data_IF_284975072538
#
_entry.id   IF_284975072538
#
_cell.length_a   1.000
_cell.length_b   1.000
_cell.length_c   1.000
_cell.angle_alpha   90.00
_cell.angle_beta   90.00
_cell.angle_gamma   90.00
#
_symmetry.space_group_name_H-M   'P 1'
#
loop_
_entity.id
_entity.type
_entity.pdbx_description
1 polymer ?
#
# COMPACT_ATOMS: atom_id res chain seq x y z
N UNK A 1 7.29 -21.03 -8.71
CA UNK A 1 6.28 -20.68 -7.61
C UNK A 1 5.03 -21.04 -8.63
N UNK A 2 3.89 -21.12 -8.20
CA UNK A 2 2.56 -20.25 -8.98
C UNK A 2 1.73 -18.93 -7.70
N UNK A 3 2.42 -17.80 -8.05
CA UNK A 3 2.03 -16.92 -6.83
C UNK A 3 0.35 -16.24 -7.29
N UNK A 4 -0.72 -16.48 -6.47
CA UNK A 4 -1.88 -15.37 -6.73
C UNK A 4 -2.10 -14.30 -5.55
N UNK A 5 -2.02 -13.07 -5.87
CA UNK A 5 -2.22 -11.99 -4.83
C UNK A 5 -3.43 -11.18 -5.23
N UNK A 6 -4.30 -11.22 -4.11
CA UNK A 6 -5.27 -10.19 -4.24
C UNK A 6 -5.04 -8.78 -3.71
N UNK A 7 -5.34 -7.73 -4.80
CA UNK A 7 -5.47 -6.39 -4.41
C UNK A 7 -6.67 -5.58 -3.81
N UNK A 8 -6.39 -4.90 -2.92
CA UNK A 8 -7.62 -4.68 -2.53
C UNK A 8 -7.80 -2.86 -2.92
N UNK A 9 -6.61 -2.35 -3.19
CA UNK A 9 -6.52 -0.97 -3.83
C UNK A 9 -7.28 -1.13 -5.23
N UNK A 10 -7.84 0.36 -5.49
CA UNK A 10 -8.76 0.53 -6.61
C UNK A 10 -7.67 0.83 -7.57
N UNK A 11 -8.24 1.09 -8.83
CA UNK A 11 -7.22 1.31 -9.98
C UNK A 11 -6.10 0.15 -11.07
N UNK A 12 -5.98 0.26 -11.75
CA UNK A 12 -5.43 -0.84 -12.74
C UNK A 12 -3.52 -0.41 -12.34
N UNK A 13 -3.36 1.06 -12.26
CA UNK A 13 -2.22 1.37 -12.13
C UNK A 13 -2.66 2.20 -10.23
N UNK A 14 -2.69 1.80 -9.39
CA UNK A 14 -3.05 2.47 -8.20
C UNK A 14 -2.07 3.44 -7.77
N UNK A 15 -2.09 4.56 -7.29
CA UNK A 15 -1.36 5.18 -6.16
C UNK A 15 -0.92 4.79 -4.94
N UNK A 16 -1.39 3.36 -4.37
CA UNK A 16 -1.03 3.10 -2.95
C UNK A 16 -0.22 2.45 -3.25
N UNK A 17 1.06 3.03 -2.42
CA UNK A 17 2.15 2.24 -1.66
C UNK A 17 2.06 0.74 -1.23
N UNK A 18 1.25 0.42 -0.94
CA UNK A 18 0.58 -1.38 -0.88
C UNK A 18 0.67 -2.05 -2.23
N UNK A 19 -0.31 -1.46 -3.37
CA UNK A 19 -0.70 -1.78 -4.61
C UNK A 19 0.83 -1.90 -5.33
N UNK A 20 1.62 -0.91 -5.26
CA UNK A 20 2.80 -0.85 -6.07
C UNK A 20 3.77 -1.55 -5.60
N UNK A 21 4.08 -2.18 -4.26
CA UNK A 21 4.83 -2.91 -3.84
C UNK A 21 4.16 -4.02 -4.34
N UNK A 22 3.53 -4.49 -4.08
CA UNK A 22 2.87 -5.76 -3.98
C UNK A 22 3.16 -6.04 -5.54
N UNK A 23 3.01 -5.62 -6.19
CA UNK A 23 3.03 -5.48 -7.98
C UNK A 23 4.33 -5.73 -8.56
N UNK A 24 5.34 -4.82 -8.07
CA UNK A 24 6.83 -4.79 -8.07
C UNK A 24 7.33 -6.02 -8.09
N UNK A 25 6.90 -6.82 -6.59
CA UNK A 25 6.94 -8.32 -6.47
C UNK A 25 6.29 -9.39 -7.63
N UNK A 26 5.19 -9.07 -7.80
CA UNK A 26 4.61 -9.87 -9.12
C UNK A 26 5.41 -10.12 -10.20
N UNK A 27 5.94 -8.45 -10.57
CA UNK A 27 6.74 -8.22 -11.57
C UNK A 27 7.90 -9.02 -11.36
N UNK A 28 8.96 -8.73 -10.45
CA UNK A 28 10.03 -9.63 -10.25
C UNK A 28 9.95 -11.59 -10.01
N UNK A 29 9.16 -11.60 -9.63
CA UNK A 29 8.66 -13.62 -9.89
C UNK A 29 8.12 -13.71 -11.08
N UNK A 30 7.59 -13.05 -12.06
CA UNK A 30 7.34 -13.38 -13.60
C UNK A 30 8.71 -13.39 -14.00
N UNK A 31 9.53 -12.38 -13.97
CA UNK A 31 10.78 -12.52 -14.41
C UNK A 31 12.04 -13.34 -13.82
N UNK A 32 11.50 -13.84 -12.57
CA UNK A 32 12.00 -15.13 -12.03
C UNK A 32 11.87 -16.62 -13.06
N UNK A 33 10.51 -16.79 -13.74
CA UNK A 33 10.06 -17.77 -14.64
C UNK A 33 9.08 -18.05 -13.75
N UNK A 34 8.33 -17.40 -12.42
CA UNK A 34 7.22 -17.98 -11.79
C UNK A 34 5.93 -17.43 -12.27
N UNK A 35 4.75 -18.41 -12.05
CA UNK A 35 3.55 -17.97 -12.69
C UNK A 35 3.14 -17.09 -11.49
N UNK A 36 2.90 -15.82 -12.34
CA UNK A 36 2.20 -14.98 -11.39
C UNK A 36 0.45 -14.58 -12.00
N UNK A 37 -0.30 -14.14 -11.24
CA UNK A 37 -1.68 -13.51 -10.66
C UNK A 37 -2.13 -12.48 -10.01
N UNK A 38 -2.68 -11.48 -10.24
CA UNK A 38 -3.43 -10.60 -9.77
C UNK A 38 -4.64 -10.69 -9.61
N UNK A 39 -5.35 -10.70 -8.91
CA UNK A 39 -6.98 -10.05 -8.57
C UNK A 39 -6.68 -8.53 -8.15
N UNK A 40 -7.37 -7.21 -9.16
CA UNK A 40 -7.48 -6.00 -8.81
C UNK A 40 -8.75 -5.57 -9.65
N UNK A 41 -8.69 -4.27 -9.08
CA UNK A 41 -9.84 -3.53 -10.14
C UNK A 41 -9.20 -2.42 -10.94
N UNK A 42 -9.91 -2.01 -12.07
CA UNK A 42 -9.95 -0.99 -12.82
C UNK A 42 -11.22 -0.18 -12.97
N UNK A 43 -10.65 1.05 -13.04
CA UNK A 43 -11.66 2.08 -13.23
C UNK A 43 -11.81 2.08 -14.41
N UNK A 44 -12.95 2.74 -14.85
CA UNK A 44 -13.70 2.55 -16.36
C UNK A 44 -12.55 3.34 -17.35
N UNK A 45 -12.22 2.84 -18.42
CA UNK A 45 -11.61 3.14 -19.86
C UNK A 45 -10.12 2.63 -19.30
N UNK A 46 -9.62 2.47 -17.52
CA UNK A 46 -8.26 1.84 -17.70
C UNK A 46 -7.40 0.96 -18.44
N UNK A 47 -8.22 -0.15 -18.59
CA UNK A 47 -7.89 -1.14 -19.14
C UNK A 47 -7.89 -0.72 -21.06
N UNK A 48 -8.65 -0.16 -21.16
CA UNK A 48 -9.08 0.10 -22.92
C UNK A 48 -7.37 0.98 -23.20
N UNK A 49 -7.35 2.28 -21.78
CA UNK A 49 -5.74 3.05 -22.41
C UNK A 49 -4.85 2.36 -22.29
N UNK A 50 -4.61 1.33 -21.43
CA UNK A 50 -3.64 0.71 -21.44
C UNK A 50 -3.47 -0.54 -22.67
N UNK A 51 -4.49 -1.25 -22.94
CA UNK A 51 -4.50 -1.82 -24.35
C UNK A 51 -4.02 -1.66 -25.57
N UNK A 52 -4.66 0.40 -25.86
CA UNK A 52 -4.73 1.12 -27.28
C UNK A 52 -3.39 1.48 -27.42
N UNK A 53 -2.28 1.66 -26.55
CA UNK A 53 -1.39 2.00 -26.73
C UNK A 53 -0.24 0.39 -27.22
N UNK A 54 -0.82 -0.60 -26.96
CA UNK A 54 0.19 -2.37 -27.62
C UNK A 54 -0.95 -2.28 -28.86
N UNK A 55 0.58 -2.69 -29.67
CA UNK A 55 0.21 -2.66 -31.54
C UNK A 55 -0.27 -4.23 -31.75
N UNK A 56 -0.04 -5.17 -30.71
CA UNK A 56 -0.60 -6.41 -30.85
C UNK A 56 -1.34 -7.41 -29.93
N UNK A 57 -1.66 -6.66 -28.97
CA UNK A 57 -2.16 -7.47 -27.45
C UNK A 57 -3.87 -7.87 -27.67
N UNK A 58 -4.69 -6.81 -28.33
CA UNK A 58 -6.11 -7.38 -28.65
C UNK A 58 -6.83 -8.93 -28.44
N UNK A 59 -5.89 -9.98 -28.75
CA UNK A 59 -6.00 -10.88 -28.98
C UNK A 59 -6.39 -11.82 -27.82
N UNK A 60 -6.13 -11.37 -26.55
CA UNK A 60 -5.64 -11.69 -25.35
C UNK A 60 -6.48 -11.42 -24.11
N UNK A 61 -7.04 -10.12 -24.75
CA UNK A 61 -8.30 -9.83 -23.31
C UNK A 61 -9.66 -10.66 -23.49
N UNK A 62 -10.04 -11.11 -22.68
CA UNK A 62 -11.37 -11.99 -22.16
C UNK A 62 -11.94 -11.21 -21.21
N UNK A 63 -13.28 -11.18 -21.64
CA UNK A 63 -13.84 -10.13 -20.78
C UNK A 63 -15.24 -11.26 -20.51
N UNK A 64 -15.55 -10.97 -19.44
CA UNK A 64 -16.76 -12.23 -18.74
C UNK A 64 -17.77 -11.12 -17.69
N UNK A 65 -18.72 -11.56 -17.68
CA UNK A 65 -19.65 -10.90 -16.25
C UNK A 65 -19.91 -11.50 -15.44
N UNK A 66 -20.07 -10.63 -13.94
CA UNK A 66 -20.23 -11.18 -13.00
C UNK A 66 -21.12 -10.69 -12.54
N UNK A 67 -22.48 -11.57 -12.25
CA UNK A 67 -23.64 -11.19 -12.23
C UNK A 67 -23.84 -10.65 -10.31
N UNK A 68 -23.57 -10.03 -9.76
CA UNK A 68 -23.58 -9.56 -8.38
C UNK A 68 -25.35 -9.49 -7.70
N UNK A 69 -26.25 -10.44 -7.52
CA UNK A 69 -27.31 -10.96 -6.96
C UNK A 69 -26.90 -9.88 -5.59
N UNK A 70 -28.50 -9.10 -6.16
CA UNK A 70 -28.81 -8.03 -4.09
C UNK A 70 -29.14 -9.13 -3.06
N UNK A 71 -30.07 -8.55 -2.16
CA UNK A 71 -29.49 -8.79 -1.03
C UNK A 71 -31.39 -9.01 -0.61
N UNK A 72 -31.95 -7.41 -1.55
CA UNK A 72 -33.25 -7.30 -1.51
C UNK A 72 -34.56 -7.62 -3.07
N UNK A 73 -33.64 -8.36 -3.51
CA UNK A 73 -34.54 -8.51 -4.59
C UNK A 73 -34.81 -8.20 -6.06
N UNK A 74 -33.85 -6.82 -5.60
CA UNK A 74 -33.74 -5.54 -7.11
C UNK A 74 -32.88 -5.98 -8.06
N UNK A 75 -33.12 -5.59 -8.82
CA UNK A 75 -32.17 -6.41 -10.51
C UNK A 75 -30.47 -6.02 -10.06
N UNK A 76 -29.99 -7.13 -10.04
CA UNK A 76 -28.65 -7.68 -10.06
C UNK A 76 -27.52 -6.88 -10.65
N UNK A 77 -26.11 -6.45 -10.08
CA UNK A 77 -25.14 -5.55 -10.60
C UNK A 77 -24.31 -6.40 -11.74
N UNK A 78 -24.20 -5.89 -12.98
CA UNK A 78 -23.46 -7.02 -13.61
C UNK A 78 -21.85 -6.21 -13.87
N UNK A 79 -21.02 -6.84 -12.82
CA UNK A 79 -19.97 -6.42 -12.83
C UNK A 79 -18.51 -6.73 -13.94
N UNK A 80 -18.02 -6.08 -14.98
CA UNK A 80 -17.29 -6.88 -16.00
C UNK A 80 -16.13 -7.81 -14.94
N UNK A 81 -15.31 -8.73 -15.57
CA UNK A 81 -14.60 -8.83 -15.45
C UNK A 81 -13.25 -9.15 -16.26
N UNK A 82 -12.27 -8.50 -16.44
CA UNK A 82 -11.21 -8.64 -17.78
C UNK A 82 -9.93 -9.59 -17.18
N UNK A 83 -9.03 -10.46 -18.31
CA UNK A 83 -7.91 -11.25 -18.06
C UNK A 83 -7.45 -10.88 -19.39
N UNK A 84 -6.26 -10.80 -18.66
CA UNK A 84 -5.17 -10.24 -19.49
C UNK A 84 -3.47 -10.78 -19.34
N UNK A 85 -2.77 -10.34 -20.04
CA UNK A 85 -1.11 -10.72 -19.36
C UNK A 85 -0.80 -9.15 -19.90
N UNK A 86 0.17 -8.40 -18.49
CA UNK A 86 0.59 -7.15 -18.67
C UNK A 86 2.15 -7.82 -19.05
N UNK A 87 3.13 -6.86 -19.93
CA UNK A 87 3.61 -6.79 -20.69
C UNK A 87 5.06 -7.88 -19.68
N UNK A 88 4.80 -7.25 -18.65
CA UNK A 88 6.04 -7.79 -17.46
C UNK A 88 5.79 -9.35 -17.46
N UNK A 89 4.65 -9.97 -17.72
CA UNK A 89 4.12 -11.22 -17.48
C UNK A 89 2.93 -11.55 -16.24
N UNK A 90 2.94 -10.16 -16.19
CA UNK A 90 1.80 -10.65 -14.89
C UNK A 90 0.51 -10.86 -15.15
N UNK A 91 -0.01 -12.00 -14.82
CA UNK A 91 -1.46 -12.51 -15.35
C UNK A 91 -2.48 -11.45 -14.74
N UNK A 92 -3.78 -10.90 -15.18
CA UNK A 92 -4.60 -9.93 -14.75
C UNK A 92 -5.57 -10.33 -14.99
N UNK A 93 -6.21 -10.14 -13.28
CA UNK A 93 -8.24 -10.32 -13.31
C UNK A 93 -8.39 -9.10 -12.62
N UNK A 94 -8.90 -8.45 -13.56
CA UNK A 94 -9.33 -6.82 -13.46
C UNK A 94 -10.79 -6.73 -13.05
N UNK A 95 -11.36 -6.70 -12.13
CA UNK A 95 -12.75 -6.15 -11.85
C UNK A 95 -13.05 -4.68 -12.11
N UNK A 96 -14.21 -4.03 -12.75
CA UNK A 96 -14.62 -2.62 -12.78
C UNK A 96 -15.19 -2.51 -11.43
N UNK A 97 -14.34 -1.60 -10.71
CA UNK A 97 -14.54 -1.15 -9.95
C UNK A 97 -15.62 -0.23 -9.02
N UNK A 98 -16.50 0.97 -10.34
CA UNK A 98 -17.42 1.12 -10.49
C UNK A 98 -18.43 0.17 -10.20
N UNK A 99 -19.00 -0.37 -10.65
CA UNK A 99 -19.89 -1.62 -10.91
C UNK A 99 -19.85 -2.63 -9.33
N UNK A 100 -18.39 -2.94 -8.93
CA UNK A 100 -18.49 -3.69 -8.13
C UNK A 100 -18.80 -2.98 -6.90
N UNK A 101 -18.11 -1.40 -6.66
CA UNK A 101 -18.59 -0.54 -5.66
C UNK A 101 -20.06 -0.57 -5.45
N UNK A 102 -20.91 -0.36 -6.71
CA UNK A 102 -22.61 -0.21 -7.03
C UNK A 102 -23.01 -1.48 -6.60
N UNK A 103 -22.52 -2.85 -6.42
CA UNK A 103 -22.75 -4.18 -6.21
C UNK A 103 -23.00 -4.24 -4.49
N UNK A 104 -22.21 -3.38 -3.89
CA UNK A 104 -21.82 -3.11 -2.52
C UNK A 104 -22.64 -1.70 -1.94
N UNK A 105 -23.39 -1.34 -2.65
CA UNK A 105 -24.76 -0.23 -1.84
C UNK A 105 -23.80 1.35 -2.84
N UNK A 106 -22.57 1.25 -3.16
CA UNK A 106 -21.92 2.42 -4.02
C UNK A 106 -21.21 3.15 -2.76
N UNK A 107 -20.47 4.28 -3.11
CA UNK A 107 -19.14 5.11 -2.62
C UNK A 107 -19.61 5.42 -1.71
N UNK A 108 -21.00 6.07 -1.19
CA UNK A 108 -21.65 6.68 -0.78
C UNK A 108 -22.10 6.14 0.75
N UNK A 109 -22.06 4.89 0.75
CA UNK A 109 -22.51 3.83 2.10
C UNK A 109 -21.32 4.01 2.86
N UNK A 110 -21.89 4.55 4.10
CA UNK A 110 -20.52 5.43 4.76
C UNK A 110 -19.97 4.28 5.94
N UNK A 111 -19.82 2.90 5.57
CA UNK A 111 -19.53 1.92 5.94
C UNK A 111 -19.83 1.05 5.12
N UNK A 112 -18.88 0.34 4.05
CA UNK A 112 -19.05 -0.90 2.87
C UNK A 112 -19.87 -2.08 3.23
N UNK A 113 -21.10 -1.66 2.66
CA UNK A 113 -21.71 -3.43 2.84
C UNK A 113 -21.32 -4.43 3.11
N UNK A 114 -19.84 -4.19 2.17
CA UNK A 114 -18.80 -5.73 2.09
C UNK A 114 -17.95 -5.51 3.17
N UNK A 115 -17.55 -4.31 4.31
CA UNK A 115 -16.94 -4.71 5.20
C UNK A 115 -18.18 -5.37 6.17
N UNK A 116 -19.43 -5.17 6.41
CA UNK A 116 -19.92 -5.93 7.42
C UNK A 116 -20.60 -7.27 6.95
N UNK A 117 -20.65 -7.47 5.79
CA UNK A 117 -20.74 -8.82 5.19
C UNK A 117 -19.45 -9.52 5.75
N UNK A 118 -18.21 -9.04 5.21
CA UNK A 118 -16.69 -10.05 5.46
C UNK A 118 -17.21 -10.34 6.88
N UNK A 119 -17.25 -9.26 7.70
CA UNK A 119 -17.21 -9.43 9.31
C UNK A 119 -17.63 -10.55 9.56
N UNK A 120 -19.72 -10.84 9.55
CA UNK A 120 -20.24 -11.44 9.24
C UNK A 120 -19.52 -12.66 9.00
N UNK A 121 -18.99 -12.99 8.04
CA UNK A 121 -18.47 -14.60 7.23
C UNK A 121 -17.50 -15.10 7.86
N UNK A 122 -16.29 -13.92 8.03
CA UNK A 122 -15.39 -14.00 8.67
C UNK A 122 -15.36 -14.49 10.34
N UNK A 123 -16.93 -13.94 11.18
CA UNK A 123 -17.27 -14.79 12.28
C UNK A 123 -17.36 -16.04 11.99
N UNK A 124 -19.05 -16.30 11.65
CA UNK A 124 -20.26 -17.08 11.70
C UNK A 124 -20.00 -17.61 10.29
N UNK A 125 -19.23 -17.57 9.19
CA UNK A 125 -19.25 -18.54 7.83
C UNK A 125 -20.48 -18.39 7.20
N UNK A 126 -21.60 -17.10 7.41
CA UNK A 126 -22.55 -17.34 6.83
C UNK A 126 -22.44 -15.66 5.63
N UNK A 127 -22.97 -16.28 4.34
CA UNK A 127 -22.40 -15.26 3.50
C UNK A 127 -24.12 -14.87 2.91
N UNK A 128 -24.45 -13.57 2.65
CA UNK A 128 -25.19 -13.02 1.89
C UNK A 128 -25.09 -12.93 0.51
N UNK A 129 -26.10 -12.60 -0.48
CA UNK A 129 -26.54 -13.14 -1.52
C UNK A 129 -25.51 -12.47 -2.57
N UNK A 130 -25.04 -11.36 -2.62
CA UNK A 130 -23.94 -10.43 -3.21
C UNK A 130 -22.28 -10.91 -2.40
N UNK A 131 -21.74 -10.73 -1.73
CA UNK A 131 -20.66 -11.57 -0.78
C UNK A 131 -20.66 -12.83 -1.08
N UNK A 132 -21.82 -13.88 -1.83
CA UNK A 132 -21.83 -15.34 -1.83
C UNK A 132 -21.43 -15.22 -3.43
N UNK A 133 -21.32 -14.38 -4.33
CA UNK A 133 -21.42 -14.59 -5.38
C UNK A 133 -20.12 -13.99 -5.98
N UNK A 134 -19.13 -13.26 -4.95
CA UNK A 134 -17.80 -12.25 -5.14
C UNK A 134 -17.20 -13.99 -4.59
N UNK A 135 -17.32 -14.34 -3.68
CA UNK A 135 -16.54 -15.58 -3.13
C UNK A 135 -16.46 -16.78 -3.89
N UNK A 136 -17.80 -17.18 -4.56
CA UNK A 136 -17.74 -18.11 -5.44
C UNK A 136 -16.95 -17.61 -6.35
N UNK A 137 -17.09 -16.40 -7.07
CA UNK A 137 -16.14 -15.99 -8.32
C UNK A 137 -14.50 -16.36 -7.39
N UNK A 138 -14.21 -15.97 -6.55
CA UNK A 138 -13.01 -15.91 -6.03
C UNK A 138 -12.26 -17.59 -5.32
N UNK A 139 -13.18 -18.82 -5.33
CA UNK A 139 -13.00 -19.98 -5.55
C UNK A 139 -12.96 -20.32 -6.83
N UNK A 140 -13.78 -20.09 -7.64
CA UNK A 140 -13.32 -19.96 -9.54
C UNK A 140 -12.26 -19.80 -9.90
N UNK A 141 -11.61 -18.59 -9.34
CA UNK A 141 -10.36 -18.01 -10.00
C UNK A 141 -9.23 -18.74 -9.01
N UNK A 142 -9.42 -19.01 -7.91
CA UNK A 142 -8.04 -19.97 -7.40
C UNK A 142 -8.09 -21.16 -7.46
N UNK A 143 -9.25 -22.01 -8.24
CA UNK A 143 -9.27 -23.33 -8.77
C UNK A 143 -8.49 -23.18 -10.13
N UNK A 144 -8.96 -22.02 -10.80
CA UNK A 144 -8.84 -22.19 -12.23
C UNK A 144 -6.92 -21.93 -12.46
N UNK A 145 -6.92 -20.93 -11.42
CA UNK A 145 -5.06 -20.79 -11.27
C UNK A 145 -4.64 -21.65 -10.56
N UNK A 146 -4.50 -22.60 -9.38
CA UNK A 146 -4.10 -23.33 -8.80
C UNK A 146 -3.35 -22.85 -8.48
N UNK A 147 -2.93 -21.99 -7.52
CA UNK A 147 -1.63 -21.62 -6.57
C UNK A 147 -1.36 -22.52 -6.08
N UNK A 148 0.23 -22.20 -5.81
CA UNK A 148 0.68 -22.49 -4.75
C UNK A 148 0.95 -22.04 -3.60
N UNK A 149 0.95 -20.87 -3.54
CA UNK A 149 0.95 -19.61 -2.76
C UNK A 149 -0.04 -18.42 -3.21
N UNK A 150 -0.96 -18.11 -2.11
CA UNK A 150 -1.90 -16.90 -2.02
C UNK A 150 -1.65 -16.01 -1.17
N UNK A 151 -1.37 -14.64 -1.74
CA UNK A 151 -0.47 -13.49 -1.26
C UNK A 151 -2.30 -12.60 -0.90
N UNK A 152 -2.74 -12.43 0.36
CA UNK A 152 -4.23 -11.60 1.08
C UNK A 152 -3.67 -10.60 1.50
N UNK A 153 -4.35 -9.25 1.31
CA UNK A 153 -4.45 -7.84 1.81
C UNK A 153 -5.69 -7.43 2.98
N UNK A 154 -6.71 -8.44 3.36
CA UNK A 154 -7.38 -8.38 4.07
C UNK A 154 -7.98 -9.66 4.54
N UNK A 155 -9.10 -9.68 5.43
CA UNK A 155 -9.90 -10.77 5.92
C UNK A 155 -10.42 -11.37 5.14
N UNK A 156 -11.25 -10.87 4.20
CA UNK A 156 -12.30 -11.69 3.35
C UNK A 156 -11.37 -12.00 2.20
N UNK A 157 -10.13 -12.07 2.17
CA UNK A 157 -9.45 -13.17 0.98
C UNK A 157 -8.53 -14.16 1.85
N UNK A 158 -8.59 -13.57 2.77
CA UNK A 158 -7.70 -14.30 3.95
C UNK A 158 -8.70 -15.99 4.15
N UNK A 159 -10.26 -14.79 4.44
CA UNK A 159 -11.01 -16.24 5.38
C UNK A 159 -11.32 -16.89 3.85
N UNK A 160 -11.63 -16.82 2.79
CA UNK A 160 -12.10 -17.80 1.15
C UNK A 160 -10.60 -18.60 0.86
N UNK A 161 -9.44 -18.26 1.36
CA UNK A 161 -8.61 -18.76 0.95
C UNK A 161 -8.36 -20.81 2.06
N UNK A 162 -9.44 -20.14 3.09
CA UNK A 162 -10.00 -21.31 4.58
C UNK A 162 -10.58 -22.18 4.24
N UNK A 163 -11.66 -21.70 3.14
CA UNK A 163 -13.05 -22.13 3.48
C UNK A 163 -12.95 -23.69 2.37
N UNK A 164 -13.71 -24.55 2.98
CA UNK A 164 -13.88 -26.33 2.48
C UNK A 164 -13.47 -26.31 1.08
N UNK A 165 -14.19 -25.76 0.54
CA UNK A 165 -14.79 -25.41 -1.43
C UNK A 165 -12.79 -25.33 -1.62
N UNK A 166 -11.82 -25.10 -1.17
CA UNK A 166 -10.48 -25.00 -1.50
C UNK A 166 -9.50 -25.86 -0.55
N UNK A 167 -10.33 -26.78 0.18
CA UNK A 167 -9.34 -27.88 1.11
C UNK A 167 -9.17 -28.81 0.41
N UNK A 168 -8.83 -29.01 -0.95
CA UNK A 168 -8.30 -30.25 -1.73
C UNK A 168 -7.20 -29.61 -2.12
N UNK A 169 -7.28 -27.67 -2.41
CA UNK A 169 -5.77 -27.22 -3.01
C UNK A 169 -4.44 -26.93 -1.77
N UNK A 170 -3.53 -27.64 -1.69
CA UNK A 170 -2.40 -27.70 -1.01
C UNK A 170 -1.50 -26.30 -1.36
N UNK A 171 -2.16 -25.60 -1.17
CA UNK A 171 -1.52 -23.88 -0.74
C UNK A 171 -0.94 -22.87 0.05
N UNK A 172 0.17 -22.22 0.25
CA UNK A 172 0.65 -21.68 1.50
C UNK A 172 0.02 -20.19 1.47
N UNK A 173 -0.49 -19.90 2.51
CA UNK A 173 -1.17 -18.41 3.05
C UNK A 173 -0.47 -17.60 3.13
N UNK A 174 -0.54 -16.37 2.72
CA UNK A 174 0.30 -15.24 3.39
C UNK A 174 -0.15 -13.89 3.50
N UNK A 175 -0.57 -13.78 4.76
CA UNK A 175 -1.20 -12.06 4.45
C UNK A 175 0.26 -11.49 4.69
N UNK A 176 -0.39 -9.63 3.85
CA UNK A 176 0.77 -8.74 3.85
C UNK A 176 0.08 -7.42 4.48
N UNK A 177 0.63 -6.66 5.71
CA UNK A 177 0.68 -6.20 6.29
C UNK A 177 0.82 -4.70 6.10
N UNK A 178 0.76 -3.70 5.36
CA UNK A 178 1.18 -2.45 4.29
C UNK A 178 0.62 -1.27 5.43
N UNK A 179 -0.30 -1.53 6.38
CA UNK A 179 -0.57 -0.39 7.48
C UNK A 179 -0.93 -0.93 8.67
N UNK A 180 -0.68 -0.53 9.85
CA UNK A 180 -1.45 -0.94 11.21
C UNK A 180 -2.90 -1.07 11.28
N UNK A 181 -3.50 -0.13 10.34
CA UNK A 181 -5.21 0.03 10.29
C UNK A 181 -5.42 -1.56 9.87
N UNK A 182 -4.73 -1.81 9.23
CA UNK A 182 -5.26 -3.35 8.57
C UNK A 182 -5.42 -4.48 9.68
N UNK A 183 -4.56 -4.34 10.43
CA UNK A 183 -4.65 -5.23 12.01
C UNK A 183 -6.27 -5.13 12.54
N UNK A 184 -6.64 -5.85 13.34
CA UNK A 184 -8.28 -5.81 13.63
C UNK A 184 -8.10 -5.68 15.22
N UNK A 185 -6.38 -5.00 15.59
CA UNK A 185 -6.26 -4.53 16.73
C UNK A 185 -5.32 -3.69 17.51
N UNK A 186 -5.45 -3.48 18.36
CA UNK A 186 -4.39 -2.12 18.82
C UNK A 186 -5.06 -0.46 18.54
N UNK A 187 -4.38 0.36 18.69
CA UNK A 187 -5.19 1.53 18.25
C UNK A 187 -5.36 1.77 17.33
N UNK A 188 -5.22 1.56 16.19
CA UNK A 188 -5.27 2.08 14.81
C UNK A 188 -6.22 0.51 13.82
N UNK A 189 -7.09 -0.07 14.92
CA UNK A 189 -7.92 -0.93 13.99
C UNK A 189 -9.42 -0.10 13.80
N UNK A 190 -9.55 -0.39 12.79
CA UNK A 190 -11.05 -0.41 12.28
C UNK A 190 -11.03 0.91 11.45
N UNK A 191 -9.57 1.56 11.12
CA UNK A 191 -8.92 2.78 10.12
C UNK A 191 -8.87 2.61 8.73
N UNK A 192 -8.97 1.49 8.17
CA UNK A 192 -9.56 1.67 6.73
C UNK A 192 -11.01 1.46 6.80
N UNK A 193 -11.71 2.69 5.73
CA UNK A 193 -12.96 1.94 5.68
C UNK A 193 -13.35 0.96 4.48
N UNK A 194 -14.21 0.10 4.82
CA UNK A 194 -14.69 -0.67 4.45
C UNK A 194 -13.89 -2.25 4.42
N UNK A 195 -12.52 -1.74 5.34
CA UNK A 195 -11.92 -3.39 6.00
C UNK A 195 -13.32 -3.70 6.95
N UNK A 196 -13.33 -4.92 7.07
CA UNK A 196 -13.74 -5.57 8.05
C UNK A 196 -12.25 -5.59 9.67
N UNK A 197 -13.23 -5.26 10.33
CA UNK A 197 -12.09 -5.94 11.39
C UNK A 197 -13.08 -6.72 12.61
N UNK A 198 -11.98 -7.58 12.95
CA UNK A 198 -12.78 -8.81 14.00
C UNK A 198 -12.10 -9.73 15.17
N UNK A 199 -12.81 -10.42 15.81
CA UNK A 199 -12.01 -11.08 16.58
C UNK A 199 -11.21 -12.52 15.48
N UNK A 200 -12.65 -12.95 14.67
CA UNK A 200 -12.17 -14.10 14.04
C UNK A 200 -11.01 -13.77 12.50
N UNK A 201 -11.10 -12.19 12.12
CA UNK A 201 -9.66 -11.91 11.66
C UNK A 201 -8.34 -11.93 12.49
N UNK A 202 -7.93 -11.90 13.61
CA UNK A 202 -6.89 -12.26 14.35
C UNK A 202 -7.25 -13.40 14.41
N UNK A 203 -7.72 -14.77 14.60
CA UNK A 203 -7.37 -15.95 14.68
C UNK A 203 -6.93 -16.52 13.06
N UNK A 204 -7.84 -15.95 12.20
CA UNK A 204 -7.15 -15.89 11.06
C UNK A 204 -6.28 -15.73 10.39
N UNK A 205 -5.56 -14.55 10.99
CA UNK A 205 -4.06 -13.73 10.56
C UNK A 205 -3.08 -15.03 11.66
N UNK A 206 -3.39 -15.93 12.75
CA UNK A 206 -2.75 -16.46 13.42
C UNK A 206 -2.44 -18.22 12.99
N UNK A 207 -3.92 -18.54 11.73
CA UNK A 207 -3.12 -19.31 10.82
C UNK A 207 -2.69 -19.55 9.42
N UNK A 208 -2.40 -18.74 8.87
CA UNK A 208 -1.59 -18.29 8.00
C UNK A 208 -0.47 -18.58 7.99
N UNK A 209 -0.08 -19.29 6.81
CA UNK A 209 1.54 -20.18 7.06
C UNK A 209 2.43 -18.83 7.00
N UNK A 210 2.02 -17.65 7.10
CA UNK A 210 3.15 -16.51 6.96
C UNK A 210 2.27 -15.40 6.94
N UNK A 211 3.14 -14.49 8.17
CA UNK A 211 2.82 -12.84 7.90
C UNK A 211 3.58 -12.34 7.57
N UNK A 212 3.17 -10.81 6.51
CA UNK A 212 4.35 -10.49 6.40
C UNK A 212 4.32 -8.85 6.80
N UNK A 213 4.79 -8.37 7.75
CA UNK A 213 5.05 -6.69 8.76
C UNK A 213 5.78 -5.98 7.10
N UNK A 214 5.87 -4.96 6.87
CA UNK A 214 6.11 -3.91 5.67
C UNK A 214 7.67 -3.54 6.80
N UNK A 215 8.01 -3.16 8.30
CA UNK A 215 8.88 -2.84 8.73
C UNK A 215 8.50 -3.47 9.90
N UNK A 216 10.01 -2.89 10.81
CA UNK A 216 9.91 -3.21 12.12
C UNK A 216 8.29 -2.50 13.11
N UNK A 217 8.40 -1.31 12.93
CA UNK A 217 7.24 -0.65 13.64
C UNK A 217 6.29 -1.92 13.61
N UNK A 218 5.46 -2.57 12.10
CA UNK A 218 4.39 -2.96 12.08
C UNK A 218 4.73 -4.14 12.37
N UNK A 219 5.75 -5.01 12.75
CA UNK A 219 6.18 -6.14 12.92
C UNK A 219 5.67 -5.80 14.81
N UNK A 220 6.72 -4.94 15.17
CA UNK A 220 6.30 -4.64 16.55
C UNK A 220 5.19 -4.67 17.33
N UNK A 221 3.75 -3.70 16.15
CA UNK A 221 2.72 -3.62 16.48
C UNK A 221 2.18 -4.82 16.25
N UNK A 222 1.80 -5.34 15.64
CA UNK A 222 1.15 -6.59 15.67
C UNK A 222 1.96 -7.70 16.92
N UNK A 223 2.94 -7.98 17.47
CA UNK A 223 3.17 -8.43 18.21
C UNK A 223 2.70 -7.61 19.41
N UNK A 224 3.05 -6.34 20.03
CA UNK A 224 2.32 -5.81 21.18
C UNK A 224 1.00 -6.14 21.00
N UNK A 225 0.28 -5.55 20.23
CA UNK A 225 -1.25 -5.66 20.57
C UNK A 225 -1.78 -6.52 20.04
N UNK A 226 -1.51 -7.62 19.25
CA UNK A 226 -2.15 -8.69 19.07
C UNK A 226 -1.53 -10.32 19.27
N UNK A 227 -0.19 -10.30 19.69
CA UNK A 227 0.49 -11.29 19.90
C UNK A 227 0.59 -11.96 18.82
N UNK A 228 0.37 -11.77 17.58
CA UNK A 228 0.50 -11.98 16.22
C UNK A 228 2.41 -11.63 15.85
N UNK A 229 2.76 -13.01 15.83
CA UNK A 229 4.13 -13.19 14.89
C UNK A 229 4.12 -13.08 13.45
N UNK A 230 4.90 -12.24 13.09
CA UNK A 230 5.13 -11.56 11.58
C UNK A 230 6.79 -11.42 11.67
N UNK A 231 6.83 -11.89 10.25
CA UNK A 231 8.31 -11.54 10.18
C UNK A 231 8.40 -9.80 8.91
N UNK A 232 9.14 -9.26 9.15
CA UNK A 232 9.86 -8.13 8.65
C UNK A 232 10.33 -8.61 7.85
N UNK A 233 9.73 -7.99 6.40
CA UNK A 233 10.73 -8.20 5.01
C UNK A 233 10.39 -6.69 4.18
N UNK A 234 11.34 -5.87 3.80
CA UNK A 234 11.65 -5.18 3.33
C UNK A 234 10.93 -4.98 2.21
N UNK A 235 10.20 -4.16 1.39
CA UNK A 235 9.46 -4.57 -0.19
C UNK A 235 10.79 -4.63 -0.82
N UNK A 236 10.14 -5.26 -1.81
CA UNK A 236 11.06 -5.96 -3.20
C UNK A 236 11.46 -4.40 -3.61
N UNK A 237 13.04 -4.45 -4.26
CA UNK A 237 13.63 -3.78 -4.57
C UNK A 237 13.13 -2.70 -6.22
N UNK A 238 12.74 -3.89 -6.74
CA UNK A 238 12.22 -3.37 -7.86
C UNK A 238 11.00 -2.03 -7.88
N UNK A 239 10.38 -2.14 -6.38
CA UNK A 239 9.85 -0.80 -6.30
C UNK A 239 10.27 0.69 -6.19
N UNK A 240 11.28 0.44 -6.06
CA UNK A 240 12.15 1.99 -6.64
C UNK A 240 13.10 2.40 -7.82
N UNK A 241 12.77 1.40 -8.73
CA UNK A 241 13.92 0.71 -9.72
C UNK A 241 12.38 1.84 -10.90
N UNK A 242 13.31 2.33 -11.75
CA UNK A 242 12.26 3.04 -13.08
C UNK A 242 12.37 2.03 -14.35
N UNK A 243 11.38 2.52 -15.40
CA UNK A 243 11.57 1.95 -16.82
C UNK A 243 11.88 0.17 -16.59
N UNK A 244 11.56 -0.19 -17.41
CA UNK A 244 11.56 -1.91 -18.48
C UNK A 244 12.92 -2.47 -17.88
N UNK A 245 14.11 -1.29 -17.93
CA UNK A 245 15.30 -1.97 -17.67
C UNK A 245 15.90 -1.78 -15.85
N UNK A 246 15.08 -1.21 -15.13
CA UNK A 246 14.18 -1.13 -13.72
C UNK A 246 15.77 -0.39 -13.40
N UNK A 247 16.28 1.00 -13.84
CA UNK A 247 17.50 1.50 -13.13
C UNK A 247 16.96 2.13 -12.24
N UNK A 248 17.97 2.61 -11.17
CA UNK A 248 18.22 3.34 -9.97
C UNK A 248 17.93 4.65 -10.69
N UNK A 249 16.84 5.84 -10.45
CA UNK A 249 16.39 7.23 -10.57
C UNK A 249 17.63 7.76 -11.16
N UNK A 250 17.53 9.12 -11.49
CA UNK A 250 18.72 9.84 -12.08
C UNK A 250 18.95 10.95 -10.66
N UNK A 251 19.89 11.32 -10.44
CA UNK A 251 20.07 12.59 -9.67
C UNK A 251 19.39 13.58 -10.12
N UNK A 252 18.69 14.24 -9.69
CA UNK A 252 18.35 15.69 -9.52
C UNK A 252 19.23 16.47 -9.23
N UNK A 253 19.36 17.60 -9.83
CA UNK A 253 20.17 18.49 -9.19
C UNK A 253 19.33 20.27 -8.72
N UNK A 254 18.63 19.57 -7.78
CA UNK A 254 17.11 20.91 -7.97
C UNK A 254 17.46 21.64 -6.43
N UNK A 255 18.49 22.41 -6.64
CA UNK A 255 18.73 23.43 -5.81
C UNK A 255 18.08 24.93 -6.35
N UNK A 256 18.10 24.67 -7.72
CA UNK A 256 17.48 26.42 -8.24
C UNK A 256 15.85 26.04 -8.37
N UNK A 257 15.01 24.84 -7.42
CA UNK A 257 13.38 24.60 -7.58
C UNK A 257 12.94 25.35 -6.78
N UNK A 258 11.99 26.35 -6.99
CA UNK A 258 11.44 27.00 -5.68
C UNK A 258 10.50 26.05 -4.77
N UNK A 259 9.97 24.68 -5.05
CA UNK A 259 9.21 24.09 -4.52
C UNK A 259 9.57 23.19 -3.08
N UNK A 260 8.82 23.66 -1.92
CA UNK A 260 8.81 22.88 -0.49
C UNK A 260 7.70 22.07 -1.00
N UNK A 261 7.62 20.35 -1.11
CA UNK A 261 7.08 20.01 -1.66
C UNK A 261 6.26 18.73 -0.96
N UNK A 262 4.64 18.70 -0.48
CA UNK A 262 4.30 17.47 0.36
C UNK A 262 3.15 16.01 -0.48
N UNK A 263 3.27 15.11 -0.99
CA UNK A 263 2.82 14.18 -1.58
C UNK A 263 1.14 14.14 -0.61
N UNK A 264 0.62 13.79 -1.15
CA UNK A 264 -0.99 12.95 -0.70
C UNK A 264 -1.28 14.10 0.53
N UNK A 265 -1.26 15.28 0.91
CA UNK A 265 -1.81 15.57 2.03
C UNK A 265 -3.17 15.45 2.56
N UNK A 266 -3.41 15.30 3.64
CA UNK A 266 -4.18 14.49 4.73
C UNK A 266 -4.42 14.44 5.81
N UNK A 267 -5.31 14.48 6.81
CA UNK A 267 -5.53 15.01 8.05
C UNK A 267 -3.89 13.88 9.00
N UNK A 268 -3.93 12.48 8.74
CA UNK A 268 -3.01 11.89 9.33
C UNK A 268 -1.74 11.94 8.54
N UNK A 269 -1.78 12.46 7.87
CA UNK A 269 -0.29 12.66 7.06
C UNK A 269 0.29 13.83 7.20
N UNK A 270 0.05 14.49 8.56
CA UNK A 270 0.15 15.99 8.70
C UNK A 270 0.21 16.85 7.54
N UNK A 271 -1.21 17.22 6.92
CA UNK A 271 -1.63 18.20 6.44
C UNK A 271 -1.36 19.75 7.11
N UNK A 272 -1.82 19.49 8.56
CA UNK A 272 -1.50 20.63 9.71
C UNK A 272 -0.42 21.00 9.71
N UNK A 273 0.69 20.47 9.32
CA UNK A 273 2.20 20.92 9.70
C UNK A 273 2.38 21.72 8.68
N UNK A 274 1.85 20.74 7.22
CA UNK A 274 2.22 21.57 5.81
C UNK A 274 1.53 22.94 5.77
N UNK A 275 0.97 23.37 6.07
CA UNK A 275 -0.39 24.43 5.80
C UNK A 275 0.39 25.29 7.11
N UNK A 276 1.16 25.24 8.43
CA UNK A 276 1.24 25.38 9.51
C UNK A 276 2.65 26.04 9.17
N UNK A 277 3.55 25.21 8.39
CA UNK A 277 4.75 25.42 8.01
C UNK A 277 4.96 27.21 6.63
N UNK A 278 3.79 26.51 5.98
CA UNK A 278 3.68 27.59 5.12
C UNK A 278 3.35 29.12 5.46
N UNK A 279 2.50 28.83 6.71
CA UNK A 279 2.15 30.34 6.91
C UNK A 279 3.80 31.27 7.88
N UNK A 280 4.40 29.74 8.67
CA UNK A 280 5.52 30.41 9.34
C UNK A 280 6.53 31.13 8.53
N UNK A 281 6.66 30.55 7.04
CA UNK A 281 7.89 30.69 6.00
C UNK A 281 7.07 31.30 4.92
N UNK A 282 6.21 32.27 4.55
CA UNK A 282 5.55 33.62 3.76
C UNK A 282 6.34 33.55 2.37
N UNK A 283 7.71 33.29 2.95
CA UNK A 283 8.59 34.26 1.43
C UNK A 283 8.95 32.29 0.82
N UNK A 284 8.35 31.73 1.11
CA UNK A 284 8.68 30.15 -0.07
C UNK A 284 7.85 29.71 -0.75
N UNK A 285 7.86 29.34 -1.70
CA UNK A 285 6.68 28.92 -2.42
C UNK A 285 6.38 27.18 -2.01
N UNK A 286 5.58 26.48 -2.05
CA UNK A 286 4.96 25.35 -1.61
C UNK A 286 4.09 24.64 -2.91
N UNK A 287 4.36 23.54 -2.70
CA UNK A 287 3.37 22.11 -3.75
C UNK A 287 2.91 21.51 -2.93
N UNK A 288 1.25 21.08 -2.95
CA UNK A 288 0.77 19.86 -2.33
C UNK A 288 0.31 18.93 -4.04
N UNK A 289 0.75 17.94 -3.82
CA UNK A 289 0.21 16.67 -4.92
C UNK A 289 -0.77 16.16 -4.02
N UNK A 290 -2.17 16.43 -4.71
CA UNK A 290 -3.57 16.16 -4.22
C UNK A 290 -3.64 14.90 -4.73
N UNK A 291 -4.16 13.41 -3.96
CA UNK A 291 -4.26 12.07 -4.79
C UNK A 291 -5.90 11.88 -3.68
N UNK A 292 -5.71 10.81 -2.97
CA UNK A 292 -6.86 10.22 -1.91
C UNK A 292 -6.85 10.94 -0.61
N UNK A 293 -8.02 10.69 -0.12
CA UNK A 293 -8.54 10.88 1.28
C UNK A 293 -8.03 12.16 2.11
N UNK A 294 -7.46 12.86 0.70
CA UNK A 294 -7.98 14.77 1.22
C UNK A 294 -9.33 15.12 1.91
N UNK A 295 -9.92 15.32 3.32
CA UNK A 295 -11.24 15.60 3.34
C UNK A 295 -11.22 17.05 2.70
N UNK A 296 -12.35 17.40 2.52
CA UNK A 296 -12.66 18.39 1.89
C UNK A 296 -12.19 20.12 2.70
N UNK A 297 -12.06 19.75 3.85
CA UNK A 297 -11.34 21.17 4.85
C UNK A 297 -10.18 21.30 5.05
N UNK A 298 -9.39 20.27 4.42
CA UNK A 298 -7.93 19.99 4.09
C UNK A 298 -7.63 20.74 3.17
N UNK A 299 -8.30 20.30 1.99
CA UNK A 299 -8.39 20.91 0.56
C UNK A 299 -8.44 22.77 0.63
N UNK A 300 -9.45 23.02 1.35
CA UNK A 300 -10.26 24.26 1.90
C UNK A 300 -8.88 24.98 2.51
N UNK A 301 -8.20 24.22 3.46
CA UNK A 301 -7.27 25.06 4.55
C UNK A 301 -5.88 25.10 3.28
N UNK A 302 -5.66 24.57 2.54
CA UNK A 302 -4.32 24.40 1.66
C UNK A 302 -4.70 25.40 0.62
N UNK A 303 -5.63 25.45 0.00
CA UNK A 303 -5.65 26.18 -1.09
C UNK A 303 -6.45 27.49 -0.66
N UNK A 304 -6.77 28.25 0.12
CA UNK A 304 -6.69 29.23 1.27
C UNK A 304 -5.36 30.13 1.71
N UNK A 305 -4.30 29.34 1.27
CA UNK A 305 -2.58 30.21 1.75
C UNK A 305 -2.20 30.39 0.40
N UNK A 306 -2.11 31.60 0.16
CA UNK A 306 -1.58 32.16 -0.70
C UNK A 306 -0.01 31.42 -1.23
N UNK A 307 0.44 30.87 -0.58
CA UNK A 307 1.99 30.51 -1.08
C UNK A 307 1.58 29.30 -1.13
N UNK A 308 0.79 28.15 -1.13
CA UNK A 308 0.39 26.34 -1.28
C UNK A 308 0.03 26.55 -3.19
N UNK A 309 0.87 25.98 -3.76
CA UNK A 309 0.18 25.66 -5.22
C UNK A 309 -0.18 24.20 -5.10
N UNK A 310 -1.16 23.63 -5.63
CA UNK A 310 -1.85 22.44 -5.64
C UNK A 310 -1.94 22.20 -6.87
N UNK A 311 -1.06 20.53 -7.07
CA UNK A 311 -1.42 19.67 -8.48
C UNK A 311 -1.96 18.36 -7.97
N UNK A 312 -2.98 17.50 -9.16
CA UNK A 312 -2.95 16.52 -9.30
C UNK A 312 -1.95 15.41 -9.05
N UNK A 313 -2.60 14.38 -8.87
CA UNK A 313 -1.44 13.02 -8.45
C UNK A 313 -0.92 13.00 -10.14
N UNK A 314 0.16 12.51 -10.13
CA UNK A 314 0.77 12.56 -11.26
C UNK A 314 0.81 10.86 -11.88
N UNK A 315 0.90 11.05 -13.39
CA UNK A 315 0.76 9.68 -13.95
C UNK A 315 2.18 8.69 -13.97
N UNK A 316 3.07 10.45 -14.39
CA UNK A 316 4.25 10.02 -14.61
C UNK A 316 5.06 10.11 -13.40
N UNK A 317 5.25 9.12 -12.22
CA UNK A 317 6.29 9.42 -11.48
C UNK A 317 7.14 10.32 -11.70
N UNK A 318 8.37 10.45 -12.84
CA UNK A 318 9.18 10.94 -12.71
C UNK A 318 8.86 12.84 -12.98
N UNK A 319 7.98 13.36 -13.22
CA UNK A 319 6.92 14.53 -13.41
C UNK A 319 7.12 15.11 -12.09
N UNK A 320 6.85 14.28 -11.19
CA UNK A 320 6.45 14.57 -9.61
C UNK A 320 7.92 15.24 -8.98
N UNK A 321 8.97 14.85 -9.25
CA UNK A 321 10.14 15.03 -8.80
C UNK A 321 10.99 16.18 -9.08
N UNK A 322 10.69 16.73 -10.60
CA UNK A 322 11.52 17.55 -11.28
C UNK A 322 11.15 19.03 -10.41
N UNK A 323 10.23 19.52 -9.80
CA UNK A 323 10.38 20.85 -9.25
C UNK A 323 10.41 20.66 -7.44
N UNK A 324 10.70 19.63 -7.22
CA UNK A 324 10.92 19.59 -5.55
C UNK A 324 12.47 19.78 -5.17
N UNK A 325 12.43 21.07 -4.83
CA UNK A 325 13.77 21.39 -3.93
C UNK A 325 13.95 20.44 -2.87
N UNK A 326 12.35 20.33 -1.66
CA UNK A 326 12.53 19.72 -0.30
C UNK A 326 11.40 18.71 -0.09
N UNK A 327 11.13 18.04 0.12
CA UNK A 327 10.32 17.06 0.42
C UNK A 327 9.87 17.14 1.89
N UNK A 328 8.44 17.30 1.92
CA UNK A 328 8.33 17.01 3.66
C UNK A 328 7.27 15.76 3.93
N UNK A 329 7.65 15.39 4.58
CA UNK A 329 7.09 14.01 5.25
C UNK A 329 6.25 14.16 6.59
N UNK A 330 5.45 15.19 6.54
CA UNK A 330 5.16 15.13 8.57
C UNK A 330 4.04 14.22 8.91
N UNK A 331 4.03 12.83 8.89
CA UNK A 331 3.33 12.21 8.82
C UNK A 331 3.00 12.06 10.71
N UNK A 332 1.99 12.35 11.01
CA UNK A 332 1.31 12.24 12.77
C UNK A 332 1.16 10.50 12.50
N UNK A 333 0.16 9.46 11.60
CA UNK A 333 -0.02 8.41 11.86
C UNK A 333 1.26 7.32 11.83
N UNK A 334 0.84 6.40 12.12
CA UNK A 334 1.41 4.93 12.50
C UNK A 334 2.13 4.67 11.01
N UNK A 335 3.32 5.39 10.38
CA UNK A 335 3.55 5.13 8.95
C UNK A 335 4.05 3.83 8.95
N UNK A 336 3.45 3.05 7.61
CA UNK A 336 4.43 2.10 7.65
C UNK A 336 5.77 1.63 7.33
N UNK A 337 6.06 2.37 6.48
CA UNK A 337 7.34 2.75 5.83
C UNK A 337 7.07 3.77 5.21
N UNK A 338 6.78 4.24 4.28
CA UNK A 338 7.03 6.10 3.70
C UNK A 338 7.84 5.61 2.34
N UNK A 339 7.47 5.42 1.28
CA UNK A 339 7.64 5.18 0.22
C UNK A 339 8.40 6.27 0.11
N UNK A 340 7.60 7.63 -0.65
CA UNK A 340 8.40 8.57 -0.90
C UNK A 340 9.33 9.49 -0.28
N UNK A 341 9.80 9.04 0.66
CA UNK A 341 11.11 8.78 1.10
C UNK A 341 12.35 8.51 0.60
N UNK A 342 12.40 7.17 -0.05
CA UNK A 342 13.31 6.43 -0.25
C UNK A 342 13.15 7.21 -1.87
N UNK A 343 12.50 7.46 -2.60
CA UNK A 343 12.12 7.77 -3.19
C UNK A 343 12.78 9.05 -3.82
N UNK A 344 12.12 10.02 -3.08
CA UNK A 344 12.72 11.24 -2.86
C UNK A 344 14.18 11.45 -3.10
N UNK A 345 14.64 10.26 -1.96
CA UNK A 345 16.79 10.31 -1.40
C UNK A 345 16.94 9.77 -2.32
N UNK A 346 16.89 8.71 -3.03
CA UNK A 346 17.27 8.20 -4.92
C UNK A 346 17.35 9.11 -6.14
N UNK A 347 16.76 9.84 -5.35
CA UNK A 347 16.51 10.89 -6.75
C UNK A 347 17.51 12.55 -5.94
N UNK A 348 18.41 11.98 -4.97
CA UNK A 348 19.29 13.12 -4.25
C UNK A 348 18.40 14.63 -3.57
N UNK A 349 16.62 14.23 -3.31
CA UNK A 349 16.25 15.29 -2.80
C UNK A 349 15.81 15.31 -1.77
N UNK A 350 16.66 16.19 -0.66
CA UNK A 350 16.65 16.35 0.45
C UNK A 350 15.12 15.62 1.74
N UNK A 351 15.19 15.59 2.35
CA UNK A 351 13.51 15.19 2.75
C UNK A 351 13.70 15.81 4.66
N UNK A 352 12.52 16.37 4.84
CA UNK A 352 12.37 16.54 6.51
C UNK A 352 10.94 15.96 6.72
N UNK A 353 11.35 14.62 7.57
CA UNK A 353 10.62 13.81 8.26
C UNK A 353 10.21 14.25 9.43
N UNK A 354 8.67 13.20 9.71
CA UNK A 354 8.82 13.32 11.27
C UNK A 354 9.54 11.66 12.07
N UNK A 355 9.23 11.59 13.10
CA UNK A 355 9.62 10.86 13.71
C UNK A 355 8.60 9.56 13.86
N UNK A 356 7.55 9.81 13.64
CA UNK A 356 6.33 8.67 13.64
C UNK A 356 6.27 7.39 12.39
N UNK A 357 5.64 6.45 13.00
CA UNK A 357 6.01 5.03 12.79
C UNK A 357 7.23 4.53 12.24
N UNK A 358 7.74 4.31 11.00
CA UNK A 358 8.59 3.70 10.20
C UNK A 358 9.13 4.71 9.24
N UNK A 359 9.10 5.60 9.29
CA UNK A 359 9.52 6.81 9.12
C UNK A 359 10.95 6.86 9.27
N UNK A 360 11.12 7.01 9.96
CA UNK A 360 12.59 6.75 10.39
C UNK A 360 13.17 5.72 9.83
N UNK A 361 12.66 4.66 9.55
CA UNK A 361 13.55 3.33 9.20
C UNK A 361 13.56 3.69 7.32
N UNK A 362 12.60 4.13 6.38
CA UNK A 362 12.74 4.88 5.39
C UNK A 362 13.81 5.89 5.54
N UNK A 363 13.87 6.25 6.20
CA UNK A 363 15.19 7.62 6.28
C UNK A 363 16.65 6.72 6.24
N UNK A 364 16.85 5.50 6.44
CA UNK A 364 18.20 5.21 6.88
C UNK A 364 18.75 5.69 7.78
N UNK A 365 18.57 5.91 8.80
CA UNK A 365 19.33 6.54 10.15
C UNK A 365 19.69 8.11 9.46
N UNK A 366 19.22 8.87 8.73
CA UNK A 366 19.82 10.63 7.70
C UNK A 366 18.79 11.22 8.98
N UNK A 367 19.40 12.02 8.84
CA UNK A 367 19.26 13.38 9.94
C UNK A 367 18.01 13.76 9.24
N UNK A 368 17.43 15.30 9.88
CA UNK A 368 16.11 16.15 9.64
C UNK A 368 14.81 15.16 10.19
N UNK A 369 14.89 13.89 10.57
CA UNK A 369 13.96 13.45 11.82
C UNK A 369 13.37 14.34 12.23
N UNK A 370 12.23 15.07 12.79
CA UNK A 370 11.66 16.34 13.82
C UNK A 370 10.53 15.36 14.25
N UNK A 371 10.54 15.75 15.83
CA UNK A 371 9.98 14.97 16.62
C UNK A 371 8.52 15.75 16.32
N UNK A 372 7.03 14.95 16.50
CA UNK A 372 5.91 14.78 16.44
C UNK A 372 5.09 14.40 17.72
N UNK A 373 4.29 15.62 17.80
CA UNK A 373 2.91 14.70 18.21
C UNK A 373 1.88 13.91 17.71
N UNK A 374 2.54 12.47 17.58
CA UNK A 374 1.83 11.38 16.73
C UNK A 374 0.12 11.74 17.48
N UNK A 375 -0.96 11.11 16.75
CA UNK A 375 -2.08 10.65 16.88
C UNK A 375 -2.52 9.56 17.90
N UNK A 376 -2.98 9.15 18.65
CA UNK A 376 -3.28 8.58 19.42
C UNK A 376 -4.12 7.03 19.02
N UNK A 377 -4.60 7.02 18.23
CA UNK A 377 -5.83 6.24 17.44
C UNK A 377 -7.09 6.46 18.00
N UNK A 378 -7.37 7.62 18.90
CA UNK A 378 -8.66 8.53 19.11
C UNK A 378 -9.61 9.09 18.20
N UNK A 379 -10.81 9.18 17.71
CA UNK A 379 -11.37 9.40 17.12
C UNK A 379 -11.97 10.54 17.74
N UNK A 380 -12.76 11.88 16.66
CA UNK A 380 -13.79 12.69 17.28
C UNK A 380 -15.36 12.24 17.23
N UNK A 381 -16.16 12.81 17.66
CA UNK A 381 -18.04 12.92 17.32
C UNK A 381 -18.22 12.80 15.94
N UNK A 382 -17.21 13.25 15.11
CA UNK A 382 -17.30 12.85 13.54
C UNK A 382 -16.66 11.53 12.87
N UNK A 383 -16.37 10.87 13.62
CA UNK A 383 -15.32 9.64 13.21
C UNK A 383 -14.00 9.85 12.92
N UNK A 384 -13.84 10.83 12.67
CA UNK A 384 -12.09 11.53 12.46
C UNK A 384 -11.20 11.10 13.41
N UNK A 385 -10.06 11.23 13.35
CA UNK A 385 -8.65 11.09 14.32
C UNK A 385 -8.56 12.60 14.49
N UNK A 386 -8.53 12.26 15.73
CA UNK A 386 -7.97 13.80 16.97
C UNK A 386 -6.33 13.97 16.26
N UNK A 387 -6.45 14.88 15.53
CA UNK A 387 -5.47 15.78 15.31
C UNK A 387 -4.80 16.45 16.54
N UNK A 388 -3.57 15.77 17.31
CA UNK A 388 -2.72 16.89 18.02
C UNK A 388 -1.82 18.24 17.66
N UNK A 389 -1.88 19.24 18.67
CA UNK A 389 -0.86 20.38 18.29
C UNK A 389 0.20 20.10 17.88
N UNK A 390 0.91 20.56 16.89
CA UNK A 390 2.23 20.42 16.16
C UNK A 390 3.22 21.86 16.99
N UNK A 391 4.45 21.29 16.70
CA UNK A 391 5.55 22.59 17.28
C UNK A 391 5.99 22.79 15.52
N UNK A 392 6.06 23.68 15.13
CA UNK A 392 6.65 24.19 13.76
C UNK A 392 7.82 24.31 13.59
N UNK A 393 7.98 25.26 14.72
CA UNK A 393 9.47 25.86 14.56
C UNK A 393 10.49 25.01 14.21
N UNK A 394 10.31 23.78 14.83
CA UNK A 394 11.95 22.68 14.36
C UNK A 394 11.82 22.64 12.88
N UNK A 395 10.55 22.43 12.39
CA UNK A 395 10.45 22.62 10.55
C UNK A 395 10.62 23.46 9.75
N UNK A 396 10.11 24.76 10.72
CA UNK A 396 10.66 25.92 9.74
C UNK A 396 12.16 26.27 9.80
N UNK A 397 13.53 25.80 11.18
CA UNK A 397 14.31 26.05 10.98
C UNK A 397 15.02 25.34 9.75
N UNK A 398 14.21 24.09 9.58
CA UNK A 398 15.40 22.93 8.84
C UNK A 398 15.01 23.50 7.51
N UNK A 399 13.74 23.59 7.18
CA UNK A 399 13.48 23.83 5.67
C UNK A 399 13.95 25.55 4.95
N UNK A 400 14.40 26.37 6.28
CA UNK A 400 14.95 27.61 6.16
C UNK A 400 16.43 27.21 5.53
N UNK A 401 17.18 27.03 6.57
CA UNK A 401 18.42 26.10 6.62
C UNK A 401 19.17 25.05 5.43
N UNK A 402 18.27 24.70 4.76
CA UNK A 402 18.24 24.00 3.50
C UNK A 402 17.80 24.96 2.37
N UNK A 403 16.85 26.03 2.68
CA UNK A 403 16.67 26.78 0.93
C UNK A 403 17.52 27.59 1.30
N UNK A 404 18.35 28.42 2.49
CA UNK A 404 18.97 29.43 2.08
C UNK A 404 20.43 28.97 2.40
N UNK A 405 21.33 27.46 2.45
CA UNK A 405 22.64 27.32 2.27
C UNK A 405 22.66 26.25 0.98
N UNK A 406 23.42 26.53 0.12
CA UNK A 406 23.44 25.77 -1.20
C UNK A 406 24.07 24.90 -0.73
N UNK A 407 25.13 25.25 -0.39
CA UNK A 407 26.68 24.18 0.55
C UNK A 407 26.22 23.07 1.48
N UNK A 408 25.04 23.69 2.02
CA UNK A 408 24.28 22.40 3.18
C UNK A 408 23.11 21.36 2.29
N UNK A 409 22.62 22.42 1.30
CA UNK A 409 21.91 21.60 0.33
C UNK A 409 22.10 20.04 -0.48
N UNK A 410 23.61 20.90 -1.19
CA UNK A 410 24.32 20.40 -2.29
C UNK A 410 24.69 19.03 -1.23
N UNK A 411 25.35 19.66 -0.35
CA UNK A 411 26.25 18.05 0.59
C UNK A 411 24.92 17.29 1.28
N UNK A 412 23.56 17.73 1.61
CA UNK A 412 22.92 16.54 1.99
C UNK A 412 22.38 15.53 0.73
N UNK A 413 21.82 16.75 -0.30
CA UNK A 413 21.60 16.08 -1.61
C UNK A 413 22.26 14.77 -2.01
N UNK A 414 23.58 15.13 -2.15
CA UNK A 414 24.61 14.43 -2.60
C UNK A 414 24.53 12.82 -1.39
N UNK A 415 24.61 13.26 -0.57
CA UNK A 415 24.48 11.97 1.28
C UNK A 415 23.34 11.07 0.93
N UNK A 416 22.22 11.44 1.11
CA UNK A 416 21.22 11.03 1.26
C UNK A 416 20.89 10.24 -0.03
N UNK A 417 21.53 10.56 -1.46
CA UNK A 417 21.63 9.73 -2.48
C UNK A 417 22.40 8.43 -2.36
N UNK A 418 23.37 8.72 -2.07
CA UNK A 418 24.63 8.05 -1.72
C UNK A 418 24.37 7.16 -0.89
N UNK A 419 24.07 6.95 0.34
CA UNK A 419 23.66 6.26 1.00
C UNK A 419 21.91 5.32 0.74
N UNK A 420 20.95 6.02 0.53
CA UNK A 420 20.36 5.24 -0.26
C UNK A 420 20.25 4.65 -1.75
N UNK A 421 21.26 4.88 -2.30
CA UNK A 421 21.75 3.67 -3.32
C UNK A 421 22.11 2.31 -2.91
N UNK A 422 23.09 2.76 -1.79
CA UNK A 422 23.94 1.72 -1.57
C UNK A 422 23.01 0.77 -0.23
N UNK A 423 22.05 1.46 0.20
CA UNK A 423 21.45 0.88 0.91
C UNK A 423 20.32 -0.18 -0.30
N UNK A 424 19.92 0.34 -1.21
CA UNK A 424 18.82 -0.35 -2.25
C UNK A 424 19.69 -1.57 -3.21
N UNK A 425 21.21 -1.37 -3.09
CA UNK A 425 22.08 -1.91 -3.98
C UNK A 425 22.41 -3.09 -3.08
N UNK A 426 22.16 -2.86 -1.61
CA UNK A 426 22.81 -4.10 -1.10
C UNK A 426 21.47 -4.91 -0.43
N UNK A 427 20.43 -5.19 -1.11
CA UNK A 427 19.31 -5.65 -0.65
C UNK A 427 19.27 -7.34 -1.73
N UNK A 428 18.99 -8.28 -1.12
CA UNK A 428 18.84 -9.15 -1.46
C UNK A 428 17.64 -9.46 -2.22
N UNK A 429 17.37 -9.47 -3.61
CA UNK A 429 16.42 -9.63 -3.99
C UNK A 429 15.31 -10.69 -4.13
N UNK A 430 16.36 -11.46 -3.99
CA UNK A 430 15.93 -12.86 -3.62
C UNK A 430 14.57 -13.50 -2.05
N UNK A 431 14.83 -12.42 -1.15
CA UNK A 431 15.17 -12.58 -0.28
C UNK A 431 13.27 -13.04 0.03
N UNK A 432 12.39 -12.23 -0.60
CA UNK A 432 10.69 -12.61 -0.65
C UNK A 432 10.60 -13.80 -0.69
N UNK A 433 11.22 -14.38 -1.66
CA UNK A 433 11.09 -15.70 -2.69
C UNK A 433 11.61 -16.97 -1.99
N UNK A 434 12.77 -16.34 -1.58
CA UNK A 434 13.34 -17.61 -0.75
C UNK A 434 12.41 -17.69 0.33
N UNK A 435 11.77 -16.51 1.11
CA UNK A 435 11.12 -16.91 2.36
C UNK A 435 9.69 -17.50 1.68
N UNK A 436 9.26 -17.54 0.82
CA UNK A 436 7.90 -17.72 0.05
C UNK A 436 8.31 -19.68 -0.17
N UNK A 437 9.19 -19.91 -0.71
CA UNK A 437 9.59 -21.15 -1.19
C UNK A 437 9.75 -21.95 0.15
N UNK A 438 10.62 -21.07 1.48
CA UNK A 438 10.82 -22.42 2.56
C UNK A 438 9.54 -22.29 3.45
N UNK A 439 7.79 -21.88 2.76
CA UNK A 439 6.66 -23.03 3.64
C UNK A 439 6.41 -23.58 2.82
N UNK A 440 6.26 -23.68 1.85
CA UNK A 440 5.66 -24.52 0.60
C UNK A 440 6.92 -26.36 1.18
N UNK A 441 7.51 -26.31 2.09
CA UNK A 441 8.75 -27.37 2.00
C UNK A 441 7.49 -27.73 3.25
N UNK A 442 6.86 -27.93 3.72
CA UNK A 442 6.05 -28.28 4.94
C UNK A 442 5.07 -29.85 4.36
N UNK A 443 5.66 -30.78 3.13
CA UNK A 443 5.46 -31.60 3.14
C UNK A 443 6.63 -32.85 3.78
N UNK A 444 6.32 -33.07 4.50
CA UNK A 444 7.16 -34.12 4.95
C UNK A 444 7.46 -34.67 6.58
N UNK A 445 6.99 -33.90 7.43
CA UNK A 445 6.85 -34.27 8.61
C UNK A 445 6.11 -34.50 9.40
N UNK A 446 4.84 -35.22 8.66
CA UNK A 446 4.03 -35.89 9.58
C UNK A 446 4.58 -37.40 9.64
N UNK A 447 5.30 -38.30 10.28
CA UNK A 447 5.78 -39.63 10.49
C UNK A 447 7.66 -39.72 10.57
N UNK A 448 8.05 -39.33 11.66
CA UNK A 448 8.67 -40.29 12.53
C UNK A 448 9.30 -39.64 13.92
N UNK A 449 9.27 -40.44 14.74
CA UNK A 449 9.00 -39.96 16.26
C UNK A 449 10.32 -39.24 17.05
N UNK A 450 10.10 -38.97 18.03
CA UNK A 450 10.88 -38.60 18.80
C UNK A 450 12.64 -39.16 18.93
N UNK A 451 13.37 -38.68 18.22
CA UNK A 451 14.56 -38.22 19.26
C UNK A 451 14.85 -36.40 19.48
N UNK A 452 14.92 -36.83 20.90
CA UNK A 452 15.67 -36.20 21.50
C UNK A 452 17.15 -36.09 21.06
N UNK A 453 17.49 -34.34 21.11
CA UNK A 453 18.64 -34.22 21.45
C UNK A 453 19.32 -33.22 21.97
N UNK A 454 19.82 -33.30 23.68
CA UNK A 454 19.90 -32.66 24.97
C UNK A 454 21.53 -32.26 24.40
N UNK A 455 21.88 -31.20 24.48
CA UNK A 455 23.08 -30.73 24.39
C UNK A 455 23.71 -29.51 23.49
#
# INVERSE_FOLDING_TARGET
>A
MRVFLIQTAKGLFSSSGGYKTNYALLRYLSSAGHRVRQLCYSHCGEIEAYLKDKKNNGDHLRTRILHMRPEDGRTGVNVKVHKFYMDDGVEVVALDSEAFDEAFGGKMSLHSKLSKMSAEYIETGTCSPPLLEFISFLHDEIRRFHPTHIISNDGLSMQVSFDLDLADLNMSRIAVVHTAEQLPFGPFAFGIPGQSSTVGEVELLRRMDGVWSVSQVIKDYALEHGQLQSRFLVHHPWTYLVGDSHEIPKHLSNWDKPYIAMVNPCHIKGASIFVDLAKACPQYDFLAFMSWGASEKVVNQIKAQPNITTRPSCVDAEDLWRDIKILIVPSLWCEAWGMVVVEAHLRGIPVVASNAGAVPEAMLGLDYIIPVNAISGEHDETGCYIIPEQDIQPWARVVTRLMEDKSEYEKTSLYVRNVTQQWLESRDITEIERWMMGMGLKLGARGNGLMSLRL
#
